data_IF_818880735501
#
_entry.id   IF_818880735501
#
_cell.length_a   1.000
_cell.length_b   1.000
_cell.length_c   1.000
_cell.angle_alpha   90.00
_cell.angle_beta   90.00
_cell.angle_gamma   90.00
#
_symmetry.space_group_name_H-M   'P 1'
#
loop_
_entity.id
_entity.type
_entity.pdbx_description
1 polymer ?
#
# COMPACT_ATOMS: atom_id res chain seq x y z
N UNK A 1 14.68 -13.96 12.66
CA UNK A 1 14.80 -12.95 12.21
C UNK A 1 13.59 -12.53 10.91
N UNK A 2 13.66 -11.46 11.38
CA UNK A 2 12.56 -10.81 9.97
C UNK A 2 13.40 -10.05 9.16
N UNK A 3 13.24 -10.41 7.69
CA UNK A 3 13.57 -9.70 6.69
C UNK A 3 12.35 -8.83 5.79
N UNK A 4 12.48 -7.91 5.31
CA UNK A 4 11.65 -7.43 4.40
C UNK A 4 12.70 -7.48 3.21
N UNK A 5 11.54 -8.51 2.20
CA UNK A 5 11.93 -8.80 0.95
C UNK A 5 10.49 -7.78 0.07
N UNK A 6 10.21 -6.62 0.25
CA UNK A 6 9.47 -6.14 -0.70
C UNK A 6 8.44 -5.25 -0.38
N UNK A 7 8.01 -4.08 -0.57
CA UNK A 7 6.12 -3.95 -0.29
C UNK A 7 5.27 -3.96 -0.99
N UNK A 8 4.33 -3.37 -0.86
CA UNK A 8 3.04 -3.87 -1.34
C UNK A 8 1.75 -2.65 -0.88
N UNK A 9 1.90 -2.15 -2.56
CA UNK A 9 0.35 -0.95 -2.48
C UNK A 9 -0.36 -1.18 -2.37
N UNK A 10 -1.11 -0.81 -1.51
CA UNK A 10 -2.22 -1.13 -1.26
C UNK A 10 -3.13 0.55 -1.26
N UNK A 11 -4.58 0.28 -2.00
CA UNK A 11 -5.58 1.24 -2.12
C UNK A 11 -6.41 1.02 -0.75
N UNK A 12 -6.81 2.23 0.14
CA UNK A 12 -7.74 1.65 1.05
C UNK A 12 -8.81 2.74 0.56
N UNK A 13 -9.74 1.93 0.60
CA UNK A 13 -11.14 3.37 0.85
C UNK A 13 -12.55 3.21 2.11
N UNK A 14 -12.72 3.75 2.05
CA UNK A 14 -13.70 4.73 3.65
C UNK A 14 -15.01 4.72 2.97
N UNK A 15 -15.62 3.64 3.46
CA UNK A 15 -17.11 3.84 2.58
C UNK A 15 -18.12 4.72 3.65
N UNK A 16 -19.43 5.59 3.57
CA UNK A 16 -19.99 6.25 3.90
C UNK A 16 -20.32 5.34 5.37
N UNK A 17 -20.49 4.38 5.39
CA UNK A 17 -21.01 2.96 6.68
C UNK A 17 -19.52 3.57 7.43
N UNK A 18 -18.73 3.68 7.67
CA UNK A 18 -17.84 3.35 8.08
C UNK A 18 -17.14 1.80 7.68
N UNK A 19 -17.15 1.33 6.98
CA UNK A 19 -16.49 0.12 6.81
C UNK A 19 -15.08 0.46 6.11
N UNK A 20 -13.94 0.20 5.79
CA UNK A 20 -12.62 0.12 5.47
C UNK A 20 -12.53 -1.18 4.47
N UNK A 21 -11.92 -0.67 3.30
CA UNK A 21 -11.65 -2.10 2.68
C UNK A 21 -10.05 -1.73 1.50
N UNK A 22 -9.76 -2.80 1.69
CA UNK A 22 -7.95 -2.43 1.11
C UNK A 22 -7.82 -3.32 0.00
N UNK A 23 -7.38 -2.71 -0.75
CA UNK A 23 -6.82 -3.84 -2.43
C UNK A 23 -5.83 -3.49 -2.59
N UNK A 24 -4.91 -4.72 -3.07
CA UNK A 24 -3.23 -4.80 -2.84
C UNK A 24 -3.46 -4.38 -4.83
N UNK A 25 -2.25 -3.22 -4.91
CA UNK A 25 -2.80 -3.03 -6.33
C UNK A 25 -1.06 -3.51 -6.77
N UNK A 26 -0.39 -3.30 -6.43
CA UNK A 26 1.24 -3.45 -7.01
C UNK A 26 1.73 -4.41 -5.48
N UNK A 27 3.56 -4.42 -6.43
CA UNK A 27 4.57 -4.99 -5.61
C UNK A 27 5.23 -4.25 -5.77
N UNK A 28 6.44 -3.88 -5.01
CA UNK A 28 7.81 -3.17 -5.06
C UNK A 28 8.68 -3.57 -4.65
N UNK A 29 10.27 -4.17 -5.19
CA UNK A 29 11.03 -4.01 -4.21
C UNK A 29 11.62 -3.10 -3.22
N UNK A 30 11.29 -2.01 -3.46
CA UNK A 30 12.29 -0.34 -3.24
C UNK A 30 10.94 -0.07 -2.78
N UNK A 31 10.89 0.58 -1.63
CA UNK A 31 10.24 1.63 -0.74
C UNK A 31 10.02 2.62 -1.75
N UNK A 32 10.88 3.27 -2.06
CA UNK A 32 10.89 4.43 -2.72
C UNK A 32 10.11 4.38 -3.77
N UNK A 33 9.90 3.58 -4.86
CA UNK A 33 8.98 3.40 -5.92
C UNK A 33 7.67 2.75 -5.44
N UNK A 34 7.45 2.14 -4.11
CA UNK A 34 6.11 2.31 -3.93
C UNK A 34 5.87 3.70 -3.57
N UNK A 35 6.22 4.28 -2.59
CA UNK A 35 6.01 5.23 -1.96
C UNK A 35 6.01 6.71 -3.32
N UNK A 36 6.57 6.58 -4.43
CA UNK A 36 6.38 7.11 -5.81
C UNK A 36 5.28 7.34 -6.38
N UNK A 37 4.80 5.91 -6.79
CA UNK A 37 3.74 5.24 -7.43
C UNK A 37 2.80 5.57 -6.30
N UNK A 38 2.47 5.71 -5.06
CA UNK A 38 1.76 6.13 -4.51
C UNK A 38 1.25 7.34 -3.95
N UNK A 39 2.19 8.57 -4.37
CA UNK A 39 1.56 10.03 -4.31
C UNK A 39 1.09 10.33 -5.51
N UNK A 40 1.39 9.27 -6.77
CA UNK A 40 1.07 9.71 -7.48
C UNK A 40 -0.47 9.46 -8.41
N UNK A 41 -0.73 8.05 -7.62
CA UNK A 41 -2.37 7.66 -7.54
C UNK A 41 -2.75 8.32 -6.62
N UNK A 42 -2.35 9.25 -5.28
CA UNK A 42 -3.10 9.82 -4.59
C UNK A 42 -3.34 10.98 -5.50
N UNK A 43 -2.75 11.35 -5.85
CA UNK A 43 -2.58 13.01 -6.44
C UNK A 43 -4.20 12.93 -7.84
N UNK A 44 -4.49 11.72 -7.78
CA UNK A 44 -5.13 11.39 -9.06
C UNK A 44 -6.44 10.56 -8.97
N UNK A 45 -6.45 10.41 -7.66
CA UNK A 45 -7.88 9.07 -6.63
C UNK A 45 -8.63 10.47 -6.60
N UNK A 46 -10.07 9.84 -6.33
CA UNK A 46 -11.34 10.42 -5.41
C UNK A 46 -11.09 10.69 -4.08
N UNK A 47 -11.78 11.45 -3.44
CA UNK A 47 -11.50 11.54 -2.28
C UNK A 47 -12.36 10.52 -1.34
N UNK A 48 -11.42 10.11 -0.31
CA UNK A 48 -11.60 8.79 0.47
C UNK A 48 -11.18 7.49 0.14
N UNK A 49 -10.18 7.56 -0.70
CA UNK A 49 -9.41 6.57 -1.26
C UNK A 49 -8.20 7.05 -0.60
N UNK A 50 -7.23 6.19 0.04
CA UNK A 50 -5.75 6.32 0.31
C UNK A 50 -4.82 5.29 -0.27
N UNK A 51 -3.94 5.63 -0.36
CA UNK A 51 -2.90 4.26 -0.76
C UNK A 51 -1.84 4.41 0.58
N UNK A 52 -1.17 3.19 0.56
CA UNK A 52 -0.22 3.25 1.70
C UNK A 52 0.59 1.94 1.29
N UNK A 53 1.82 2.32 1.69
CA UNK A 53 2.99 1.16 0.93
C UNK A 53 3.43 -0.03 2.84
N UNK A 54 2.79 -1.12 2.90
CA UNK A 54 2.90 -2.21 3.82
C UNK A 54 4.06 -3.04 3.42
N UNK A 55 5.00 -2.82 4.59
CA UNK A 55 6.12 -4.34 4.33
C UNK A 55 5.96 -5.61 4.16
N UNK A 56 6.58 -6.30 2.97
CA UNK A 56 6.23 -8.03 2.95
C UNK A 56 7.48 -7.90 3.81
N UNK A 57 7.50 -9.25 4.32
CA UNK A 57 8.63 -9.82 5.25
C UNK A 57 7.99 -10.93 5.72
N UNK A 58 9.60 -11.72 5.75
CA UNK A 58 9.70 -13.34 5.74
C UNK A 58 10.45 -13.33 7.26
N UNK A 59 9.53 -14.45 7.93
CA UNK A 59 10.28 -14.60 9.33
C UNK A 59 11.14 -15.67 8.82
N UNK A 60 12.45 -15.63 9.51
CA UNK A 60 13.38 -16.91 9.22
C UNK A 60 14.13 -16.92 10.95
N UNK A 61 14.57 -18.56 10.83
CA UNK A 61 14.72 -18.68 11.81
C UNK A 61 16.56 -18.94 12.16
#
# INVERSE_FOLDING_TARGET
>A
MVVVVGYILVAVNLSPQGDVGGTAINYYKDNIECYTDAVKLEQEANPGVGFVCLEDYVVTE
#
